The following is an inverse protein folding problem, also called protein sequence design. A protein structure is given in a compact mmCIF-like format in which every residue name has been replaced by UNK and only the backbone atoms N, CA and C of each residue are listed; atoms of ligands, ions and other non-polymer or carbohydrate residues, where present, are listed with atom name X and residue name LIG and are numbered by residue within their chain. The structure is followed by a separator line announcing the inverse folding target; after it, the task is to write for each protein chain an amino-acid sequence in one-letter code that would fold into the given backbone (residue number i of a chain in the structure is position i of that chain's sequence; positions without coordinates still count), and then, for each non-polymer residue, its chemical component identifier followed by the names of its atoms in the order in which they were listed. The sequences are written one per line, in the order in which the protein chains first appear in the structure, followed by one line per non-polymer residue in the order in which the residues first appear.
data_IF_081881244589
#
_entry.id   IF_081881244589
#
_cell.length_a   1.000
_cell.length_b   1.000
_cell.length_c   1.000
_cell.angle_alpha   90.00
_cell.angle_beta   90.00
_cell.angle_gamma   90.00
#
_symmetry.space_group_name_H-M   'P 1'
#
loop_
_entity.id
_entity.type
_entity.pdbx_description
1 polymer ?
#
# COMPACT_ATOMS: atom_id res chain seq x y z
N UNK A 1 -46.32 -52.92 3.09
CA UNK A 1 -45.73 -52.33 4.32
C UNK A 1 -46.14 -50.49 4.06
N UNK A 2 -46.78 -50.82 5.63
CA UNK A 2 -47.50 -49.42 5.84
C UNK A 2 -46.49 -48.47 5.69
N UNK A 3 -46.16 -47.56 4.73
CA UNK A 3 -44.64 -46.20 4.26
C UNK A 3 -45.21 -45.06 5.79
N UNK A 4 -44.86 -45.46 7.02
CA UNK A 4 -44.62 -44.43 8.14
C UNK A 4 -44.59 -42.99 7.57
N UNK A 5 -46.07 -42.17 7.65
CA UNK A 5 -45.41 -40.62 7.14
C UNK A 5 -45.08 -40.12 8.09
N UNK A 6 -44.71 -40.04 9.11
CA UNK A 6 -43.46 -39.30 10.17
C UNK A 6 -42.09 -39.54 9.56
N UNK A 7 -42.20 -40.68 9.11
CA UNK A 7 -40.64 -40.70 8.28
C UNK A 7 -40.44 -40.20 7.03
N UNK A 8 -41.40 -39.76 6.51
CA UNK A 8 -41.45 -38.93 4.95
C UNK A 8 -41.34 -37.52 5.37
N UNK A 9 -42.34 -36.87 6.19
CA UNK A 9 -41.79 -35.61 6.81
C UNK A 9 -40.56 -35.20 7.55
N UNK A 10 -39.99 -36.23 8.25
CA UNK A 10 -38.92 -36.06 9.06
C UNK A 10 -37.61 -35.70 7.88
N UNK A 11 -37.67 -36.75 7.13
CA UNK A 11 -36.98 -36.72 5.87
C UNK A 11 -37.22 -35.34 4.83
N UNK A 12 -38.29 -34.58 4.42
CA UNK A 12 -38.16 -33.67 3.85
C UNK A 12 -37.67 -32.61 4.59
N UNK A 13 -38.12 -32.28 6.29
CA UNK A 13 -37.73 -31.49 6.83
C UNK A 13 -36.21 -31.12 6.95
N UNK A 14 -35.64 -32.51 6.82
CA UNK A 14 -33.71 -32.42 7.38
C UNK A 14 -33.18 -31.75 6.18
N UNK A 15 -33.80 -32.67 4.37
CA UNK A 15 -33.50 -32.47 3.22
C UNK A 15 -33.53 -30.89 3.12
N UNK A 16 -34.36 -29.85 3.82
CA UNK A 16 -34.64 -27.99 3.62
C UNK A 16 -33.82 -27.50 4.93
N UNK A 17 -33.89 -28.16 5.74
CA UNK A 17 -33.59 -27.53 7.28
C UNK A 17 -31.84 -27.71 7.57
N UNK A 18 -31.09 -28.54 7.04
CA UNK A 18 -30.10 -29.00 7.14
C UNK A 18 -29.40 -27.84 6.00
N UNK A 19 -29.50 -27.65 4.49
CA UNK A 19 -28.46 -27.33 4.03
C UNK A 19 -29.08 -25.62 4.42
N UNK A 20 -30.09 -25.13 4.67
CA UNK A 20 -30.79 -23.98 5.56
C UNK A 20 -30.07 -23.59 6.65
N UNK A 21 -29.65 -24.50 7.66
CA UNK A 21 -29.02 -23.96 8.80
C UNK A 21 -27.01 -23.96 8.18
N UNK A 22 -26.77 -24.75 7.21
CA UNK A 22 -25.33 -24.69 7.25
C UNK A 22 -24.97 -23.43 6.36
N UNK A 23 -25.73 -22.79 5.60
CA UNK A 23 -25.82 -22.03 4.46
C UNK A 23 -26.26 -20.71 5.61
N UNK A 24 -27.01 -20.37 6.19
CA UNK A 24 -27.41 -19.21 7.24
C UNK A 24 -26.62 -18.99 8.50
N UNK A 25 -26.29 -20.47 9.00
CA UNK A 25 -25.81 -20.31 10.41
C UNK A 25 -24.15 -20.68 10.33
N UNK A 26 -24.30 -21.71 9.88
CA UNK A 26 -22.59 -22.24 9.49
C UNK A 26 -21.51 -21.95 9.01
N UNK A 27 -22.09 -21.07 7.34
CA UNK A 27 -21.16 -20.80 7.18
C UNK A 27 -20.70 -19.48 7.12
N UNK A 28 -22.00 -18.20 7.34
CA UNK A 28 -21.24 -16.86 8.26
C UNK A 28 -20.42 -16.75 9.59
N UNK A 29 -20.16 -18.22 10.03
CA UNK A 29 -19.05 -17.74 11.15
C UNK A 29 -18.01 -18.52 11.06
N UNK A 30 -17.99 -19.27 9.57
CA UNK A 30 -16.52 -19.43 9.03
C UNK A 30 -16.02 -18.72 8.12
N UNK A 31 -17.41 -18.14 7.26
CA UNK A 31 -17.39 -16.99 6.62
C UNK A 31 -16.31 -15.41 7.10
N UNK A 32 -16.20 -15.75 7.88
CA UNK A 32 -15.62 -14.53 8.88
C UNK A 32 -14.04 -14.55 8.11
N UNK A 33 -14.38 -13.63 7.13
CA UNK A 33 -13.29 -13.51 6.42
C UNK A 33 -12.69 -11.95 7.63
N UNK A 34 -11.75 -12.89 8.23
CA UNK A 34 -10.80 -12.24 9.33
C UNK A 34 -9.62 -11.39 8.32
N UNK A 35 -9.77 -10.10 7.51
CA UNK A 35 -8.52 -9.82 6.72
C UNK A 35 -7.71 -9.72 7.86
N UNK A 36 -6.04 -10.71 7.95
CA UNK A 36 -5.46 -10.29 9.01
C UNK A 36 -4.78 -9.03 8.78
N UNK A 37 -4.68 -8.37 9.48
CA UNK A 37 -4.06 -6.71 9.47
C UNK A 37 -2.79 -6.55 8.86
N UNK A 38 -2.27 -6.01 7.68
CA UNK A 38 -0.72 -6.04 7.54
C UNK A 38 0.26 -5.38 8.30
N UNK A 39 1.37 -6.31 7.84
CA UNK A 39 2.45 -6.07 8.97
C UNK A 39 2.91 -4.23 8.89
N UNK A 40 3.39 -4.10 9.65
CA UNK A 40 3.99 -2.65 10.24
C UNK A 40 5.38 -3.05 10.21
N UNK A 41 6.12 -2.52 8.86
CA UNK A 41 7.50 -2.16 8.97
C UNK A 41 8.17 -0.99 9.78
N UNK A 42 9.51 -1.23 9.91
CA UNK A 42 10.07 -0.27 10.56
C UNK A 42 10.73 -0.31 12.21
N UNK A 43 11.21 0.44 12.69
CA UNK A 43 11.72 0.23 13.73
C UNK A 43 10.12 0.52 14.46
N UNK A 44 10.60 -0.36 16.01
CA UNK A 44 9.15 -0.13 16.97
C UNK A 44 9.78 0.08 18.00
N UNK A 45 9.05 0.97 18.92
CA UNK A 45 9.39 1.32 20.17
C UNK A 45 8.60 1.57 21.34
N UNK A 46 8.75 0.67 22.52
CA UNK A 46 7.48 0.47 23.42
C UNK A 46 7.79 2.10 24.39
N UNK A 47 6.20 1.89 24.17
CA UNK A 47 5.58 3.50 24.36
C UNK A 47 5.90 3.57 26.21
N UNK A 48 5.67 4.55 26.98
CA UNK A 48 5.52 4.91 28.32
C UNK A 48 4.00 4.63 28.62
N UNK A 49 3.44 4.69 27.94
CA UNK A 49 1.73 4.36 27.50
C UNK A 49 1.40 3.09 28.17
N UNK A 50 -0.20 2.67 28.33
CA UNK A 50 -0.68 1.91 28.43
C UNK A 50 -2.28 1.32 27.65
N UNK A 51 -2.44 0.23 27.40
CA UNK A 51 -3.72 0.29 27.22
C UNK A 51 -4.23 -1.25 27.68
N UNK A 52 -6.05 -1.21 28.68
CA UNK A 52 -6.35 -2.17 29.27
C UNK A 52 -6.67 -3.82 27.93
N UNK A 53 -5.98 -4.44 28.02
CA UNK A 53 -7.20 -5.48 27.46
C UNK A 53 -7.56 -6.78 28.23
N UNK A 54 -8.75 -6.82 28.38
CA UNK A 54 -9.37 -7.84 29.38
C UNK A 54 -8.56 -7.68 31.19
N UNK A 55 -8.46 -6.70 31.64
CA UNK A 55 -7.84 -6.55 32.63
C UNK A 55 -6.31 -6.45 32.87
N UNK A 56 -5.60 -6.92 31.69
CA UNK A 56 -4.08 -6.77 31.77
C UNK A 56 -3.75 -5.35 30.88
N UNK A 57 -2.82 -4.48 31.81
CA UNK A 57 -2.19 -3.50 31.05
C UNK A 57 -1.42 -4.30 30.22
N UNK A 58 -1.15 -3.55 28.60
CA UNK A 58 -0.04 -3.79 27.73
C UNK A 58 0.56 -3.09 27.47
N UNK A 59 1.62 -2.57 27.11
CA UNK A 59 2.59 -1.54 26.74
C UNK A 59 1.74 -1.31 25.25
N UNK A 60 1.92 0.24 24.93
CA UNK A 60 1.74 0.84 23.55
C UNK A 60 2.81 0.51 22.83
N UNK A 61 2.68 0.55 21.62
CA UNK A 61 3.79 0.37 20.73
C UNK A 61 3.54 1.73 19.33
N UNK A 62 4.80 2.31 19.59
CA UNK A 62 4.66 3.45 18.42
C UNK A 62 5.80 2.92 17.07
N UNK A 63 5.09 3.04 16.08
CA UNK A 63 5.96 2.40 14.93
C UNK A 63 6.57 3.66 14.05
N UNK A 64 7.30 3.48 13.46
CA UNK A 64 8.19 4.16 12.70
C UNK A 64 7.06 4.69 11.39
N UNK A 65 6.65 5.91 11.12
CA UNK A 65 6.52 7.06 10.63
C UNK A 65 7.33 7.21 9.18
N UNK A 66 6.82 7.55 8.35
CA UNK A 66 7.39 8.49 7.07
C UNK A 66 7.82 9.78 7.71
N UNK A 67 8.66 10.26 7.70
CA UNK A 67 8.62 12.02 8.67
C UNK A 67 7.97 12.69 7.15
N UNK A 68 7.80 14.03 7.84
CA UNK A 68 7.26 15.07 6.88
C UNK A 68 8.19 15.27 5.66
N UNK A 69 7.55 15.56 4.77
CA UNK A 69 8.21 15.96 3.40
C UNK A 69 7.86 17.08 2.47
N UNK A 70 8.54 18.03 1.85
CA UNK A 70 8.03 18.52 0.78
C UNK A 70 8.47 18.51 -0.92
N UNK A 71 8.29 17.60 -1.62
CA UNK A 71 8.54 17.57 -2.98
C UNK A 71 7.65 18.28 -4.07
N UNK A 72 8.56 18.56 -5.40
CA UNK A 72 7.40 19.17 -6.21
C UNK A 72 7.39 17.97 -7.11
N UNK A 73 6.04 18.04 -7.62
CA UNK A 73 5.23 17.00 -8.77
C UNK A 73 5.71 17.26 -10.56
N UNK A 74 5.60 16.56 -11.00
CA UNK A 74 5.81 17.00 -12.75
C UNK A 74 4.94 18.29 -13.43
N UNK A 75 3.86 19.25 -12.25
CA UNK A 75 3.55 19.93 -12.64
C UNK A 75 4.00 21.42 -11.64
N UNK A 76 4.96 21.23 -11.20
CA UNK A 76 5.37 22.31 -9.77
C UNK A 76 5.01 22.15 -8.73
N UNK A 77 3.65 20.92 -8.34
CA UNK A 77 2.81 21.58 -7.01
C UNK A 77 3.79 20.89 -5.99
N UNK A 78 3.27 20.96 -4.74
CA UNK A 78 3.87 20.62 -3.73
C UNK A 78 3.05 19.85 -3.06
N UNK A 79 3.66 18.41 -3.30
CA UNK A 79 3.03 17.14 -2.33
C UNK A 79 3.60 16.87 -1.34
N UNK A 80 3.23 16.57 -0.28
CA UNK A 80 3.38 16.22 1.17
C UNK A 80 2.22 15.60 1.76
N UNK A 81 2.55 14.99 3.16
CA UNK A 81 1.09 14.47 3.62
C UNK A 81 0.12 15.16 3.84
N UNK A 82 0.03 16.74 3.96
CA UNK A 82 -1.34 17.13 4.08
C UNK A 82 -1.91 17.07 2.72
N UNK A 83 -1.28 17.05 1.36
CA UNK A 83 -1.90 16.92 -0.33
C UNK A 83 -2.41 15.18 0.15
N UNK A 84 -1.71 14.53 0.83
CA UNK A 84 -2.15 12.70 0.86
C UNK A 84 -3.10 12.39 2.33
N UNK A 85 -3.15 13.36 2.42
CA UNK A 85 -4.61 12.97 3.77
C UNK A 85 -5.45 12.23 3.48
N UNK A 86 -5.85 11.07 3.99
CA UNK A 86 -6.38 9.90 3.89
C UNK A 86 -6.06 8.84 2.56
N UNK A 87 -4.85 8.87 2.20
CA UNK A 87 -4.64 8.48 0.95
C UNK A 87 -3.63 6.78 1.51
N UNK A 88 -3.76 5.79 0.71
CA UNK A 88 -2.81 4.71 0.49
C UNK A 88 -2.20 5.21 -0.51
N UNK A 89 -0.74 5.00 -0.24
CA UNK A 89 0.19 5.45 -1.40
C UNK A 89 0.90 4.16 -1.09
N UNK A 90 1.39 4.17 -2.98
CA UNK A 90 1.84 3.31 -3.84
C UNK A 90 2.81 3.97 -3.81
N UNK A 91 4.27 3.55 -3.48
CA UNK A 91 5.66 4.39 -4.00
C UNK A 91 6.60 4.11 -4.09
N UNK A 92 7.23 4.24 -5.49
CA UNK A 92 8.77 3.29 -5.46
C UNK A 92 9.74 4.75 -6.25
N UNK A 93 10.84 3.96 -5.81
CA UNK A 93 11.89 5.15 -6.73
C UNK A 93 12.36 4.97 -8.09
N UNK A 94 12.74 6.28 -8.67
CA UNK A 94 13.04 6.06 -10.46
C UNK A 94 14.24 7.20 -10.59
N UNK A 95 14.70 6.94 -12.26
CA UNK A 95 15.83 7.80 -12.57
C UNK A 95 15.51 8.18 -13.63
N UNK A 96 15.14 9.61 -14.39
CA UNK A 96 15.31 9.86 -15.50
C UNK A 96 15.10 9.15 -16.46
N UNK A 97 16.46 8.69 -16.48
CA UNK A 97 17.18 7.95 -17.98
C UNK A 97 16.58 6.48 -17.74
N UNK A 98 16.51 5.90 -17.00
CA UNK A 98 15.49 4.64 -16.79
C UNK A 98 14.30 4.90 -16.88
N UNK A 99 13.28 5.47 -17.10
CA UNK A 99 12.33 5.32 -17.39
C UNK A 99 11.07 4.06 -18.58
N UNK A 100 12.25 3.56 -18.66
CA UNK A 100 11.86 2.08 -19.12
C UNK A 100 11.92 0.86 -18.23
N UNK A 101 12.60 1.38 -17.45
CA UNK A 101 12.68 0.20 -16.03
C UNK A 101 11.14 -0.56 -15.60
N UNK A 102 11.24 -2.02 -15.57
CA UNK A 102 10.35 -2.92 -15.33
C UNK A 102 9.21 -2.09 -14.30
N UNK A 103 9.81 -1.70 -13.37
CA UNK A 103 9.13 -1.13 -11.87
C UNK A 103 8.23 0.09 -12.51
N UNK A 104 8.84 1.06 -13.37
CA UNK A 104 8.02 2.39 -13.62
C UNK A 104 6.76 1.50 -14.62
N UNK A 105 6.44 0.61 -15.26
CA UNK A 105 5.95 0.17 -16.42
C UNK A 105 4.99 -0.60 -15.50
N UNK A 106 5.17 -0.94 -14.41
CA UNK A 106 4.00 -1.92 -13.39
C UNK A 106 3.70 -0.58 -12.86
N UNK A 107 4.03 0.13 -11.96
CA UNK A 107 3.30 1.24 -11.65
C UNK A 107 2.65 1.77 -12.73
N UNK A 108 2.76 2.50 -13.53
CA UNK A 108 1.66 2.47 -15.18
C UNK A 108 0.48 1.84 -15.08
N UNK A 109 0.61 0.55 -15.29
CA UNK A 109 -0.43 -0.35 -15.12
C UNK A 109 -0.92 -0.15 -13.94
N UNK A 110 -0.78 -0.45 -12.53
CA UNK A 110 -1.45 -0.40 -11.71
C UNK A 110 -2.28 0.95 -11.45
N UNK A 111 -1.33 1.92 -11.82
CA UNK A 111 -2.11 3.44 -11.47
C UNK A 111 -3.45 3.57 -12.56
N UNK A 112 -3.69 3.21 -13.86
CA UNK A 112 -4.31 3.34 -15.00
C UNK A 112 -5.39 2.29 -14.24
N UNK A 113 -4.92 0.72 -13.65
CA UNK A 113 -6.60 0.00 -12.79
C UNK A 113 -6.93 0.51 -12.09
N UNK A 114 -5.86 1.29 -11.50
CA UNK A 114 -6.93 2.08 -9.62
C UNK A 114 -7.09 3.47 -10.25
N UNK A 115 -7.70 3.95 -11.46
CA UNK A 115 -7.49 4.95 -12.11
C UNK A 115 -9.08 5.69 -11.08
N UNK A 116 -10.46 4.65 -11.02
CA UNK A 116 -11.19 5.19 -10.69
C UNK A 116 -11.51 4.80 -8.97
N UNK A 117 -10.11 5.20 -8.20
CA UNK A 117 -10.63 4.36 -7.34
C UNK A 117 -9.76 5.96 -6.54
N UNK A 118 -10.12 6.58 -5.68
CA UNK A 118 -9.46 8.23 -5.57
C UNK A 118 -8.32 7.73 -4.34
N UNK A 119 -8.85 7.19 -3.60
CA UNK A 119 -8.02 6.51 -2.22
C UNK A 119 -6.57 6.08 -2.24
N UNK A 120 -6.66 5.59 -3.46
CA UNK A 120 -4.93 5.14 -3.66
C UNK A 120 -4.58 6.37 -4.68
N UNK A 121 -2.97 6.51 -3.93
CA UNK A 121 -2.25 7.31 -4.84
C UNK A 121 -1.17 6.93 -5.05
N UNK A 122 -0.61 7.04 -6.01
CA UNK A 122 0.90 6.61 -6.70
C UNK A 122 1.93 7.48 -6.39
N UNK A 123 3.18 7.47 -6.35
CA UNK A 123 4.16 8.46 -6.15
C UNK A 123 5.52 7.95 -6.74
N UNK A 124 6.20 8.16 -7.45
CA UNK A 124 7.70 7.80 -7.93
C UNK A 124 8.82 8.95 -7.79
N UNK A 125 9.55 8.83 -7.23
CA UNK A 125 10.26 9.67 -6.42
C UNK A 125 11.74 9.53 -7.65
N UNK A 126 12.29 10.08 -7.87
CA UNK A 126 13.08 10.36 -8.45
C UNK A 126 14.46 10.61 -7.76
N UNK A 127 15.26 9.53 -7.89
CA UNK A 127 16.89 9.62 -6.87
C UNK A 127 17.74 10.41 -7.04
N UNK A 128 18.00 10.84 -8.57
CA UNK A 128 18.60 12.12 -8.73
C UNK A 128 17.96 13.43 -8.98
N UNK A 129 18.43 14.49 -7.88
CA UNK A 129 17.87 15.84 -7.93
C UNK A 129 18.32 16.75 -9.42
N UNK A 130 18.71 16.40 -10.15
CA UNK A 130 18.89 17.01 -11.68
C UNK A 130 17.50 16.68 -12.54
N UNK A 131 16.65 15.50 -11.92
CA UNK A 131 15.79 15.30 -12.82
C UNK A 131 14.14 16.55 -12.63
N UNK A 132 14.92 17.65 -12.29
CA UNK A 132 13.49 18.38 -11.77
C UNK A 132 13.64 19.21 -13.38
N UNK A 133 14.52 19.12 -14.28
CA UNK A 133 14.02 19.90 -15.90
C UNK A 133 13.41 18.65 -16.70
N UNK A 134 13.75 17.06 -16.26
CA UNK A 134 12.94 16.24 -17.41
C UNK A 134 12.03 15.76 -16.66
N UNK A 135 11.63 15.44 -15.69
CA UNK A 135 10.33 15.01 -14.98
C UNK A 135 8.81 15.19 -15.69
N UNK A 136 8.86 16.45 -16.11
CA UNK A 136 7.61 16.79 -17.04
C UNK A 136 7.24 15.56 -18.34
N UNK A 137 8.55 16.09 -18.82
CA UNK A 137 8.61 15.16 -20.67
C UNK A 137 8.42 13.36 -19.81
N UNK A 138 9.11 13.03 -18.85
CA UNK A 138 8.91 11.67 -18.44
C UNK A 138 7.46 11.33 -17.79
N UNK A 139 7.20 12.27 -16.94
CA UNK A 139 5.36 12.17 -16.75
C UNK A 139 4.65 11.89 -17.99
N UNK A 140 4.82 12.94 -19.15
CA UNK A 140 3.65 13.10 -20.48
C UNK A 140 4.29 11.26 -21.50
N UNK A 141 5.55 10.85 -21.18
CA UNK A 141 5.83 9.86 -22.17
C UNK A 141 4.86 8.45 -21.07
N UNK A 142 5.03 8.84 -19.74
CA UNK A 142 4.44 7.66 -19.16
C UNK A 142 3.00 7.92 -18.88
N UNK A 143 2.61 8.77 -19.65
CA UNK A 143 0.58 9.19 -19.49
C UNK A 143 0.72 9.31 -17.70
N UNK A 144 1.39 10.12 -17.12
CA UNK A 144 1.28 10.08 -15.35
C UNK A 144 0.27 11.06 -14.74
N UNK A 145 -0.88 10.75 -14.49
CA UNK A 145 -1.75 11.96 -14.44
C UNK A 145 -1.82 12.29 -13.31
N UNK A 146 -1.01 13.88 -12.97
CA UNK A 146 -1.19 14.46 -11.47
C UNK A 146 -2.33 14.22 -10.95
N UNK A 147 -1.96 13.89 -9.77
CA UNK A 147 -3.16 13.80 -8.77
C UNK A 147 -3.75 12.44 -8.59
N UNK A 148 -3.28 11.75 -9.31
CA UNK A 148 -3.45 9.83 -9.28
C UNK A 148 -1.70 9.14 -9.46
N UNK A 149 -0.81 9.29 -10.25
CA UNK A 149 0.26 9.31 -10.11
C UNK A 149 1.33 10.31 -10.08
N UNK A 150 1.76 11.29 -9.43
CA UNK A 150 2.74 12.02 -9.26
C UNK A 150 4.04 11.57 -9.01
N UNK A 151 5.15 12.01 -10.08
CA UNK A 151 6.91 11.61 -10.22
C UNK A 151 7.65 13.10 -9.31
N UNK A 152 7.95 12.85 -8.57
CA UNK A 152 8.11 13.66 -7.56
C UNK A 152 10.38 13.64 -7.91
N UNK A 153 10.41 15.17 -7.43
CA UNK A 153 11.91 15.72 -7.32
C UNK A 153 11.97 16.67 -6.05
N UNK A 154 13.14 16.51 -5.65
CA UNK A 154 13.37 17.27 -4.50
C UNK A 154 15.25 17.75 -4.54
N UNK A 155 15.57 18.44 -3.85
CA UNK A 155 16.91 18.33 -3.59
C UNK A 155 17.70 17.40 -3.05
N UNK A 156 19.10 17.24 -2.87
CA UNK A 156 19.78 15.99 -2.14
C UNK A 156 19.43 16.40 -0.43
N UNK A 157 19.11 17.43 -0.11
CA UNK A 157 18.85 17.63 1.01
C UNK A 157 17.08 17.01 1.78
N UNK A 158 16.51 16.86 1.01
CA UNK A 158 15.23 16.73 1.39
C UNK A 158 15.38 15.64 0.76
N UNK A 159 15.33 14.56 -0.58
CA UNK A 159 15.38 13.63 -1.32
C UNK A 159 16.11 12.11 -0.49
N UNK A 160 17.58 12.50 -0.01
CA UNK A 160 18.26 11.51 0.65
C UNK A 160 17.78 10.70 1.94
N UNK A 161 17.73 11.99 3.07
CA UNK A 161 16.86 11.67 4.11
C UNK A 161 15.52 10.87 4.41
N UNK A 162 14.60 11.78 3.63
CA UNK A 162 13.65 10.69 3.16
C UNK A 162 13.44 9.42 3.06
N UNK A 163 14.44 9.15 1.63
CA UNK A 163 14.70 7.71 1.32
C UNK A 163 15.20 6.75 2.18
N UNK A 164 16.34 7.34 2.99
CA UNK A 164 17.10 6.23 3.70
C UNK A 164 16.46 6.81 5.24
N UNK A 165 16.06 7.20 5.65
CA UNK A 165 15.23 7.04 7.29
C UNK A 165 13.75 6.87 6.84
N UNK A 166 13.24 8.02 6.01
CA UNK A 166 11.96 8.13 5.80
C UNK A 166 11.44 6.40 5.08
N UNK A 167 11.72 6.05 4.11
CA UNK A 167 11.16 4.84 3.37
C UNK A 167 12.34 3.26 3.60
N UNK A 168 13.45 3.79 4.23
CA UNK A 168 14.29 2.24 4.84
C UNK A 168 14.59 1.94 3.26
N UNK A 169 15.09 2.69 2.38
CA UNK A 169 15.64 2.17 1.32
C UNK A 169 17.33 2.83 0.68
N UNK A 170 17.97 1.86 0.37
CA UNK A 170 19.53 2.59 -0.22
C UNK A 170 19.24 3.11 -1.43
N UNK A 171 20.09 4.22 -1.85
CA UNK A 171 20.79 4.51 -2.97
C UNK A 171 21.91 5.27 -2.51
N UNK A 172 22.66 4.44 -3.94
CA UNK A 172 24.04 4.60 -4.22
C UNK A 172 24.84 6.05 -5.05
N UNK A 173 24.80 6.42 -5.34
CA UNK A 173 25.39 7.24 -6.51
C UNK A 173 26.97 6.73 -6.82
N UNK A 174 27.04 6.60 -8.10
CA UNK A 174 27.86 6.13 -8.78
C UNK A 174 28.99 6.97 -9.57
N UNK A 175 29.89 7.16 -9.06
CA UNK A 175 30.92 8.62 -9.64
C UNK A 175 32.13 8.32 -10.38
N UNK A 176 31.83 6.73 -10.87
CA UNK A 176 32.81 6.09 -11.90
C UNK A 176 32.66 6.44 -13.22
N UNK A 177 31.40 6.80 -13.64
CA UNK A 177 30.51 6.91 -14.91
C UNK A 177 30.80 8.89 -15.05
N UNK A 178 31.06 8.55 -16.40
CA UNK A 178 30.73 10.25 -16.90
C UNK A 178 29.38 10.93 -16.77
N UNK A 179 28.46 10.09 -16.38
CA UNK A 179 27.26 10.68 -16.13
C UNK A 179 26.35 10.21 -14.68
N UNK A 180 26.12 11.19 -14.20
CA UNK A 180 25.51 10.32 -12.64
C UNK A 180 24.56 9.30 -13.17
N UNK A 181 25.19 7.99 -12.33
CA UNK A 181 24.21 6.76 -12.35
C UNK A 181 24.09 6.39 -10.75
N UNK A 182 22.47 5.78 -10.18
CA UNK A 182 22.28 5.32 -9.32
C UNK A 182 21.97 4.57 -8.94
N UNK A 183 22.37 3.11 -8.11
CA UNK A 183 21.75 2.36 -7.77
C UNK A 183 21.22 2.00 -6.72
N UNK A 184 19.61 1.32 -7.07
CA UNK A 184 18.59 1.33 -5.70
C UNK A 184 17.88 -0.58 -6.16
N UNK A 185 17.18 0.01 -5.48
CA UNK A 185 16.50 -1.62 -5.86
C UNK A 185 14.93 -1.55 -6.23
N UNK A 186 14.72 -2.18 -6.87
CA UNK A 186 13.56 -2.40 -7.89
C UNK A 186 12.21 -3.11 -6.98
N UNK A 187 12.29 -1.82 -5.78
CA UNK A 187 11.61 -2.04 -4.80
C UNK A 187 9.96 -1.37 -4.93
N UNK A 188 9.08 -1.52 -4.43
CA UNK A 188 7.46 -0.44 -4.17
C UNK A 188 7.45 -0.71 -3.16
N UNK A 189 6.52 0.25 -2.22
CA UNK A 189 6.53 0.51 -0.94
C UNK A 189 4.80 0.71 -0.74
N UNK A 190 4.41 0.23 -0.27
CA UNK A 190 2.74 0.06 0.19
C UNK A 190 2.44 0.98 1.55
N UNK A 191 1.74 2.16 1.63
CA UNK A 191 2.13 3.07 2.86
C UNK A 191 0.71 3.00 3.12
N UNK A 192 0.10 3.09 4.45
CA UNK A 192 -0.69 3.61 5.30
C UNK A 192 -1.70 5.10 5.38
N UNK A 193 -2.62 5.65 5.34
CA UNK A 193 -3.09 6.99 6.30
C UNK A 193 -2.43 7.29 7.15
N UNK A 194 -1.80 6.33 7.86
CA UNK A 194 -1.22 7.18 8.71
C UNK A 194 0.68 7.19 8.75
N UNK A 195 0.92 6.86 7.46
CA UNK A 195 2.24 7.50 7.02
C UNK A 195 3.17 6.14 7.14
N UNK A 196 2.47 4.97 7.69
CA UNK A 196 3.63 3.66 7.95
C UNK A 196 3.73 2.69 6.77
N UNK A 197 4.90 1.98 6.69
CA UNK A 197 5.07 1.03 6.16
C UNK A 197 4.05 -0.16 6.06
N UNK A 198 3.29 -0.54 5.30
CA UNK A 198 2.66 -1.70 5.04
C UNK A 198 2.90 -2.95 4.55
N UNK A 199 3.96 -2.94 3.67
CA UNK A 199 4.57 -3.41 2.65
C UNK A 199 5.66 -3.47 1.70
N UNK A 200 6.86 -4.06 1.63
CA UNK A 200 7.87 -3.79 0.72
C UNK A 200 7.96 -5.51 -0.38
N UNK A 201 7.63 -4.49 -1.81
CA UNK A 201 7.95 -5.88 -2.83
C UNK A 201 8.99 -5.25 -3.81
N UNK A 202 9.54 -6.58 -4.06
CA UNK A 202 10.74 -6.63 -4.94
C UNK A 202 9.74 -7.11 -6.57
N UNK A 203 9.54 -6.30 -7.25
CA UNK A 203 8.58 -6.24 -8.27
C UNK A 203 9.09 -7.44 -9.64
N UNK A 204 10.80 -7.30 -9.20
CA UNK A 204 11.34 -8.38 -10.29
C UNK A 204 10.80 -9.76 -10.10
N UNK A 205 10.19 -10.15 -8.67
CA UNK A 205 9.18 -11.16 -8.85
C UNK A 205 8.08 -11.19 -8.91
N UNK A 206 7.30 -12.27 -9.30
CA UNK A 206 5.91 -11.98 -10.33
C UNK A 206 4.67 -12.18 -9.16
N UNK A 207 5.18 -12.92 -8.11
CA UNK A 207 4.56 -13.50 -6.52
C UNK A 207 4.51 -11.72 -5.73
N UNK A 208 5.98 -11.33 -5.81
CA UNK A 208 5.18 -10.06 -5.22
C UNK A 208 4.57 -9.31 -5.65
N UNK A 209 4.42 -8.92 -6.73
CA UNK A 209 3.20 -8.09 -7.75
C UNK A 209 1.93 -8.83 -7.64
N UNK A 210 1.49 -9.90 -7.57
CA UNK A 210 0.21 -10.04 -7.26
C UNK A 210 -0.55 -10.01 -5.74
N UNK A 211 1.21 -9.85 -4.46
CA UNK A 211 0.88 -9.80 -3.21
C UNK A 211 0.42 -8.59 -3.23
N UNK A 212 1.20 -7.39 -3.52
CA UNK A 212 1.29 -5.86 -3.68
C UNK A 212 -0.35 -5.88 -3.98
N UNK A 213 -1.06 -6.40 -5.07
CA UNK A 213 -2.31 -5.70 -5.88
C UNK A 213 -3.55 -6.34 -4.79
N UNK A 214 -3.46 -7.48 -3.74
CA UNK A 214 -4.14 -7.78 -3.24
C UNK A 214 -4.18 -6.83 -1.40
N UNK A 215 -2.82 -6.97 -1.43
CA UNK A 215 -2.64 -6.21 0.47
C UNK A 215 -2.81 -4.34 -0.09
N UNK A 216 -3.11 -4.29 -1.46
CA UNK A 216 -3.79 -2.62 -1.87
C UNK A 216 -5.22 -2.91 -1.54
N UNK A 217 -5.82 -3.80 -2.18
CA UNK A 217 -7.64 -4.09 -1.40
C UNK A 217 -7.46 -4.25 0.12
N UNK A 218 -6.67 -5.01 0.85
CA UNK A 218 -6.57 -5.21 2.27
C UNK A 218 -6.77 -4.11 2.64
N UNK A 219 -5.61 -3.37 2.68
CA UNK A 219 -5.59 -1.78 3.25
C UNK A 219 -6.62 -0.88 2.72
N UNK A 220 -7.52 -0.84 1.75
CA UNK A 220 -8.20 -0.23 1.62
C UNK A 220 -9.78 -0.32 2.41
N UNK A 221 -9.74 -2.15 2.57
CA UNK A 221 -10.79 -2.85 3.50
C UNK A 221 -10.61 -2.28 4.97
N UNK A 222 -9.38 -2.60 5.28
CA UNK A 222 -8.45 -1.96 6.60
C UNK A 222 -9.48 -0.59 6.95
N UNK A 223 -8.93 0.79 5.62
CA UNK A 223 -9.27 2.02 6.34
C UNK A 223 -10.73 2.09 6.15
N UNK A 224 -11.91 1.28 5.17
CA UNK A 224 -13.07 1.50 5.10
C UNK A 224 -13.75 1.47 6.60
N UNK A 225 -13.23 0.20 6.74
CA UNK A 225 -13.75 -0.08 8.48
C UNK A 225 -13.59 0.69 9.55
N UNK A 226 -12.00 1.08 9.46
CA UNK A 226 -11.79 2.00 10.61
C UNK A 226 -12.52 3.51 9.94
N UNK A 227 -12.77 4.13 9.26
CA UNK A 227 -14.11 5.22 8.70
C UNK A 227 -15.00 5.12 9.64
N UNK A 228 -16.05 3.56 9.10
CA UNK A 228 -16.96 3.10 9.27
C UNK A 228 -17.31 3.03 10.94
N UNK A 229 -16.10 2.51 11.66
CA UNK A 229 -16.51 2.11 13.00
C UNK A 229 -15.98 3.65 14.11
N UNK A 230 -15.87 4.91 12.81
CA UNK A 230 -15.58 6.01 13.84
C UNK A 230 -14.43 6.17 14.83
N UNK A 231 -13.25 5.41 14.05
CA UNK A 231 -12.32 5.34 14.95
C UNK A 231 -10.81 6.54 13.55
#
# INVERSE_FOLDING_TARGET
MKRNPIKKVLILVSILAIPGFLFFYLLPQFAKNRYKSLPIFGEKIVASTFHSVKGKKIPDTIYHQIPDFSLSNQNGDSINWLSLKDKIVVMNLFYSDASSNNVIQYIKQLSEGYEKKPLVRFLSLSVNPDDKSKVDGVAAKLNAKPGKWDLLTGDTASTYPLIRKGLMLDVIQDDTKDKPNFIFGNKILLIDVQHRIRGIYEIDNPEARGRLEDEIKVLIAEYLRTVKDGR
#
